data_IF_703381768244
#
_entry.id   IF_703381768244
#
_cell.length_a   1.000
_cell.length_b   1.000
_cell.length_c   1.000
_cell.angle_alpha   90.00
_cell.angle_beta   90.00
_cell.angle_gamma   90.00
#
_symmetry.space_group_name_H-M   'P 1'
#
loop_
_entity.id
_entity.type
_entity.pdbx_description
1 polymer ?
#
# COMPACT_ATOMS: atom_id res chain seq x y z
N UNK A 1 8.46 7.41 15.42
CA UNK A 1 7.27 7.04 15.14
C UNK A 1 7.16 5.37 15.70
N UNK A 2 6.89 5.10 16.41
CA UNK A 2 6.82 3.53 17.21
C UNK A 2 6.25 2.52 16.27
N UNK A 3 6.79 0.96 16.03
CA UNK A 3 6.47 -0.08 15.04
C UNK A 3 4.65 0.00 15.66
N UNK A 4 4.15 0.25 16.67
CA UNK A 4 2.63 0.76 16.79
C UNK A 4 1.83 1.60 16.37
N UNK A 5 2.70 2.78 16.25
CA UNK A 5 1.91 3.92 15.48
C UNK A 5 2.30 3.96 14.25
N UNK A 6 3.41 3.42 13.24
CA UNK A 6 3.18 2.74 11.70
C UNK A 6 2.46 1.51 11.75
N UNK A 7 1.58 0.59 12.31
CA UNK A 7 1.09 0.06 11.93
C UNK A 7 -0.58 0.49 12.17
N UNK A 8 -0.59 1.47 13.06
CA UNK A 8 -1.97 2.08 13.27
C UNK A 8 -2.27 2.99 11.87
N UNK A 9 -1.30 3.67 11.46
CA UNK A 9 -1.39 4.35 10.27
C UNK A 9 -1.18 3.78 9.26
N UNK A 10 -0.89 3.03 9.08
CA UNK A 10 -0.80 1.96 8.04
C UNK A 10 -1.87 1.40 7.67
N UNK A 11 -2.77 0.61 8.58
CA UNK A 11 -4.08 0.47 8.52
C UNK A 11 -5.24 1.55 8.28
N UNK A 12 -5.31 2.57 9.25
CA UNK A 12 -5.61 3.68 8.83
C UNK A 12 -6.06 3.95 7.47
N UNK A 13 -4.40 4.33 6.83
CA UNK A 13 -4.44 4.42 5.71
C UNK A 13 -4.74 3.72 4.77
N UNK A 14 -4.69 2.21 5.00
CA UNK A 14 -5.01 1.12 4.03
C UNK A 14 -6.71 1.33 3.90
N UNK A 15 -7.30 1.52 5.19
CA UNK A 15 -8.78 1.68 5.18
C UNK A 15 -9.16 2.99 4.62
N UNK A 16 -8.83 3.80 4.42
CA UNK A 16 -9.02 5.31 3.62
C UNK A 16 -8.71 4.79 2.10
N UNK A 17 -8.03 4.10 1.84
CA UNK A 17 -7.30 4.02 0.42
C UNK A 17 -8.68 2.76 0.05
N UNK A 18 -8.87 1.78 0.88
CA UNK A 18 -10.33 1.41 -0.11
C UNK A 18 -11.44 1.84 -0.23
N UNK A 19 -11.62 2.55 0.75
CA UNK A 19 -13.22 3.71 0.47
C UNK A 19 -13.40 4.46 -0.56
N UNK A 20 -11.75 4.65 -1.33
CA UNK A 20 -11.59 5.65 -2.44
C UNK A 20 -11.50 4.72 -3.94
N UNK A 21 -11.44 3.15 -3.29
CA UNK A 21 -10.79 2.36 -4.04
C UNK A 21 -11.28 1.21 -4.10
N UNK A 22 -12.25 0.83 -4.45
CA UNK A 22 -13.05 -0.67 -4.30
C UNK A 22 -12.48 -1.71 -3.87
N UNK A 23 -12.29 -2.71 -3.15
CA UNK A 23 -10.99 -3.21 -3.13
C UNK A 23 -11.55 -4.79 -3.62
N UNK A 24 -11.93 -4.69 -4.87
CA UNK A 24 -12.05 -5.94 -5.86
C UNK A 24 -10.67 -6.94 -6.06
N UNK A 25 -11.05 -7.89 -6.44
CA UNK A 25 -9.98 -8.37 -7.15
C UNK A 25 -8.90 -8.12 -8.25
N UNK A 26 -10.06 -7.21 -8.93
CA UNK A 26 -9.59 -6.20 -10.47
C UNK A 26 -8.81 -5.78 -9.86
N UNK A 27 -9.28 -4.68 -8.68
CA UNK A 27 -8.54 -3.70 -8.68
C UNK A 27 -7.26 -3.73 -7.92
N UNK A 28 -7.49 -5.10 -6.81
CA UNK A 28 -6.05 -5.72 -6.09
C UNK A 28 -5.21 -5.94 -7.32
N UNK A 29 -5.53 -6.81 -8.37
CA UNK A 29 -4.85 -7.06 -9.78
C UNK A 29 -4.09 -6.32 -10.85
N UNK A 30 -4.91 -4.85 -10.62
CA UNK A 30 -4.34 -3.69 -11.31
C UNK A 30 -3.66 -2.86 -10.52
N UNK A 31 -3.55 -2.84 -9.27
CA UNK A 31 -2.77 -2.80 -8.43
C UNK A 31 -1.32 -3.22 -8.46
N UNK A 32 -0.96 -4.15 -8.89
CA UNK A 32 0.12 -5.34 -8.43
C UNK A 32 0.65 -5.10 -9.74
N UNK A 33 -0.01 -5.37 -10.96
CA UNK A 33 0.56 -5.00 -12.61
C UNK A 33 0.94 -3.89 -12.20
N UNK A 34 0.73 -2.40 -11.69
CA UNK A 34 1.56 -1.41 -11.99
C UNK A 34 2.51 -1.72 -11.08
N UNK A 35 2.66 -2.03 -10.01
CA UNK A 35 3.88 -2.24 -9.22
C UNK A 35 5.17 -3.50 -9.84
N UNK A 36 4.24 -3.92 -10.44
CA UNK A 36 5.42 -4.77 -11.56
C UNK A 36 5.97 -4.36 -12.41
N UNK A 37 5.35 -3.60 -13.37
CA UNK A 37 6.10 -2.60 -14.30
C UNK A 37 6.92 -1.66 -13.88
N UNK A 38 6.65 -0.62 -12.43
CA UNK A 38 7.23 -0.19 -12.04
C UNK A 38 8.83 -0.88 -10.77
N UNK A 39 8.62 -2.13 -10.61
CA UNK A 39 9.97 -2.68 -10.59
C UNK A 39 10.42 -3.06 -11.43
N UNK A 40 9.80 -3.82 -12.81
CA UNK A 40 10.26 -3.61 -13.89
C UNK A 40 11.46 -2.73 -14.75
N UNK A 41 10.45 -1.46 -15.12
CA UNK A 41 11.09 -0.39 -15.79
C UNK A 41 12.71 0.08 -14.79
N UNK A 42 12.12 0.62 -13.73
CA UNK A 42 13.42 1.00 -12.41
C UNK A 42 13.56 0.26 -11.27
N UNK A 43 14.30 -1.06 -11.60
CA UNK A 43 14.41 -2.01 -10.62
C UNK A 43 14.82 -1.76 -9.25
N UNK A 44 14.50 -1.33 -8.39
CA UNK A 44 15.31 -0.67 -6.72
C UNK A 44 14.49 -1.85 -5.25
N UNK A 45 15.15 -1.73 -4.62
CA UNK A 45 15.24 -2.55 -3.27
C UNK A 45 13.43 -1.82 -3.01
N UNK A 46 13.24 -0.70 -2.82
CA UNK A 46 11.79 0.00 -2.74
C UNK A 46 10.77 -0.69 -3.33
N UNK A 47 11.07 -0.71 -4.87
CA UNK A 47 9.76 -1.36 -5.69
C UNK A 47 9.81 -2.46 -5.50
N UNK A 48 10.75 -3.35 -5.54
CA UNK A 48 10.87 -4.87 -4.88
C UNK A 48 9.55 -5.51 -3.48
N UNK A 49 9.66 -4.17 -2.43
CA UNK A 49 8.91 -4.09 -1.37
C UNK A 49 7.51 -3.91 -1.20
N UNK A 50 7.71 -2.78 -3.00
CA UNK A 50 5.79 -2.74 -3.01
C UNK A 50 5.46 -3.49 -4.15
N UNK A 51 6.06 -4.38 -4.90
CA UNK A 51 5.78 -5.42 -5.56
C UNK A 51 5.51 -6.77 -4.45
N UNK A 52 5.98 -7.12 -3.93
CA UNK A 52 6.08 -8.03 -2.57
C UNK A 52 4.95 -7.53 -1.69
N UNK A 53 4.46 -6.37 -1.46
CA UNK A 53 3.20 -5.80 -0.87
C UNK A 53 2.06 -5.88 -1.74
N UNK A 54 1.99 -5.56 -2.64
CA UNK A 54 0.96 -5.56 -3.89
C UNK A 54 0.53 -7.10 -4.25
N UNK A 55 1.67 -7.99 -4.37
CA UNK A 55 1.20 -9.54 -3.98
C UNK A 55 0.49 -9.94 -3.11
N UNK A 56 1.05 -9.29 -1.90
CA UNK A 56 0.93 -10.12 -0.93
C UNK A 56 -0.78 -9.31 -0.43
N UNK A 57 -1.10 -8.41 -1.14
CA UNK A 57 -2.75 -7.91 -0.14
C UNK A 57 -3.69 -8.62 -1.48
N UNK A 58 -3.30 -8.95 -2.77
CA UNK A 58 -4.15 -9.96 -3.97
C UNK A 58 -4.14 -11.46 -3.39
N UNK A 59 -2.91 -11.80 -3.04
CA UNK A 59 -3.29 -12.92 -1.76
C UNK A 59 -4.33 -12.95 -0.78
N UNK A 60 -4.04 -11.93 -0.31
CA UNK A 60 -4.68 -11.80 1.23
C UNK A 60 -6.26 -11.86 1.05
N UNK A 61 -6.91 -10.89 -0.38
CA UNK A 61 -8.11 -11.18 -0.81
C UNK A 61 -8.38 -12.14 -1.57
N UNK A 62 -7.56 -13.01 -1.52
CA UNK A 62 -8.07 -14.51 -2.32
C UNK A 62 -7.96 -15.81 -0.84
N UNK A 63 -7.58 -15.33 0.24
CA UNK A 63 -6.70 -16.30 0.98
C UNK A 63 -7.57 -15.99 2.52
N UNK A 64 -7.37 -14.87 2.30
CA UNK A 64 -7.69 -14.27 4.37
C UNK A 64 -6.02 -14.16 4.77
N UNK A 65 -4.94 -14.63 4.08
CA UNK A 65 -3.75 -14.99 4.72
C UNK A 65 -3.08 -13.53 4.70
N UNK A 66 -2.94 -12.42 6.03
CA UNK A 66 -2.14 -11.50 5.21
C UNK A 66 -0.69 -10.91 4.82
N UNK A 67 -0.36 -11.76 3.94
CA UNK A 67 1.24 -11.72 3.48
C UNK A 67 1.81 -9.83 3.23
N UNK A 68 0.81 -9.55 2.76
CA UNK A 68 1.26 -8.15 2.63
C UNK A 68 2.08 -7.37 3.51
N UNK A 69 1.77 -7.97 5.31
CA UNK A 69 2.45 -7.49 6.16
C UNK A 69 3.98 -7.85 6.66
N UNK A 70 4.87 -8.89 5.71
CA UNK A 70 5.57 -9.44 5.53
C UNK A 70 7.05 -8.23 4.86
N UNK A 71 5.99 -7.28 3.59
CA UNK A 71 6.93 -6.46 2.70
C UNK A 71 7.34 -5.28 3.64
N UNK A 72 7.55 -5.26 5.27
CA UNK A 72 7.91 -3.90 5.77
C UNK A 72 8.06 -3.05 5.87
N UNK A 73 9.32 -3.16 4.79
CA UNK A 73 9.41 -1.09 4.31
C UNK A 73 8.65 -0.77 3.36
N UNK A 74 7.19 -1.33 2.60
CA UNK A 74 6.27 -0.78 2.28
C UNK A 74 5.45 -0.18 2.89
N UNK A 75 4.75 -1.44 4.47
CA UNK A 75 4.41 -1.37 5.29
C UNK A 75 4.68 0.05 6.10
N UNK A 76 5.34 0.35 6.69
CA UNK A 76 6.62 1.11 7.02
C UNK A 76 6.35 2.82 6.01
N UNK A 77 6.65 2.42 4.52
CA UNK A 77 6.36 3.80 3.94
C UNK A 77 5.16 4.13 3.44
N UNK A 78 4.34 3.42 3.67
CA UNK A 78 2.98 3.78 3.87
C UNK A 78 2.41 4.15 4.91
N UNK A 79 2.28 3.89 6.47
CA UNK A 79 2.00 4.09 7.77
C UNK A 79 2.80 5.97 7.74
N UNK A 80 4.17 5.66 7.66
CA UNK A 80 4.52 6.82 7.49
C UNK A 80 4.16 7.62 6.69
N UNK A 81 3.89 8.22 5.28
CA UNK A 81 3.24 8.93 4.21
C UNK A 81 1.58 9.28 4.97
N UNK A 82 1.07 8.27 5.29
CA UNK A 82 -0.32 8.19 6.47
C UNK A 82 -0.26 9.94 7.32
N UNK A 83 0.90 9.09 8.56
CA UNK A 83 1.26 9.84 9.22
C UNK A 83 1.54 11.50 8.52
N UNK A 84 2.22 11.81 7.75
CA UNK A 84 2.39 13.22 7.28
C UNK A 84 1.95 13.66 6.23
N UNK A 85 1.06 13.06 5.93
CA UNK A 85 0.20 13.98 5.06
C UNK A 85 -1.29 13.40 4.39
N UNK A 86 -1.39 12.44 5.48
CA UNK A 86 -3.28 11.63 5.48
C UNK A 86 -3.74 10.79 4.50
N UNK A 87 -2.30 10.22 3.57
CA UNK A 87 -2.44 9.17 2.57
C UNK A 87 -0.96 8.14 2.40
N UNK A 88 -1.59 7.51 1.69
CA UNK A 88 -0.98 5.86 1.64
C UNK A 88 -0.06 5.91 0.47
N UNK A 89 -0.81 6.49 -0.51
CA UNK A 89 0.28 6.70 -1.90
C UNK A 89 1.05 7.91 -1.88
N UNK A 90 1.96 8.56 -2.64
CA UNK A 90 2.60 9.63 -2.58
C UNK A 90 2.17 10.62 -2.55
N UNK A 91 2.67 12.23 -2.12
CA UNK A 91 1.95 12.76 -2.25
C UNK A 91 1.36 13.60 -3.53
N UNK A 92 1.91 13.63 -4.33
CA UNK A 92 1.95 13.71 -6.03
C UNK A 92 0.78 12.67 -6.63
N UNK A 93 0.10 11.72 -5.95
CA UNK A 93 -0.37 10.09 -6.63
C UNK A 93 -1.42 10.41 -5.44
N UNK A 94 -1.88 10.93 -4.42
CA UNK A 94 -2.86 10.72 -3.81
C UNK A 94 -3.77 11.62 -4.40
N UNK A 95 -4.76 10.87 -4.85
CA UNK A 95 -6.10 11.57 -5.47
C UNK A 95 -6.87 12.34 -3.97
N UNK A 96 -7.29 13.62 -4.64
CA UNK A 96 -7.81 14.76 -3.75
C UNK A 96 -9.02 14.01 -2.60
N UNK A 97 -10.21 13.02 -2.85
CA UNK A 97 -10.60 12.51 -1.94
C UNK A 97 -10.34 11.57 -0.85
N UNK A 98 -8.95 10.69 -1.36
CA UNK A 98 -8.28 9.63 -0.15
C UNK A 98 -7.03 10.61 0.14
N UNK A 99 -7.26 12.16 0.73
CA UNK A 99 -6.73 12.43 1.50
C UNK A 99 -6.90 12.56 2.90
N UNK A 100 -6.81 12.26 3.95
CA UNK A 100 -7.90 12.52 5.50
C UNK A 100 -6.68 13.42 6.04
N UNK A 101 -7.14 14.55 6.45
CA UNK A 101 -6.26 15.17 7.82
C UNK A 101 -7.86 15.67 8.50
#
# INVERSE_FOLDING_TARGET
MSIREILQNYRAGMAIYARCHAPTVVSQWEAFKNEFIEFFESPSLSEFWDFLHSAGRLFWKLTGIPLQLLAWPTVRKHGQRYALYGCIRSERNCEGNCRQF
#
